data_IF_287912803338
#
_entry.id   IF_287912803338
#
_cell.length_a   1.000
_cell.length_b   1.000
_cell.length_c   1.000
_cell.angle_alpha   90.00
_cell.angle_beta   90.00
_cell.angle_gamma   90.00
#
_symmetry.space_group_name_H-M   'P 1'
#
loop_
_entity.id
_entity.type
_entity.pdbx_description
1 polymer ?
#
# COMPACT_ATOMS: atom_id res chain seq x y z
N UNK A 1 -4.72 3.84 -12.10
CA UNK A 1 -3.27 4.30 -12.06
C UNK A 1 -2.95 5.07 -13.38
N UNK A 2 -2.63 6.31 -13.70
CA UNK A 2 -2.10 6.63 -15.01
C UNK A 2 -0.79 7.09 -15.08
N UNK A 3 -0.25 6.39 -15.72
CA UNK A 3 1.17 6.42 -16.26
C UNK A 3 1.56 6.82 -18.00
N UNK A 4 2.09 7.58 -18.29
CA UNK A 4 2.47 7.96 -19.78
C UNK A 4 1.46 7.55 -20.72
N UNK A 5 0.37 8.03 -19.75
CA UNK A 5 -1.35 7.90 -20.80
C UNK A 5 -1.75 6.63 -20.89
N UNK A 6 -0.94 5.89 -20.37
CA UNK A 6 -1.80 4.24 -20.04
C UNK A 6 -2.24 4.33 -18.62
N UNK A 7 -3.92 3.70 -18.47
CA UNK A 7 -4.31 3.22 -17.03
C UNK A 7 -3.89 1.73 -16.74
N UNK A 8 -3.60 1.81 -15.36
CA UNK A 8 -3.16 0.50 -14.99
C UNK A 8 -4.57 0.64 -13.81
N UNK A 9 -4.66 -0.90 -13.89
CA UNK A 9 -5.38 -1.30 -12.78
C UNK A 9 -4.95 -1.95 -12.05
N UNK A 10 -5.07 -1.45 -10.64
CA UNK A 10 -4.85 -2.17 -9.78
C UNK A 10 -5.43 -3.36 -9.23
N UNK A 11 -4.96 -4.18 -8.92
CA UNK A 11 -5.89 -5.54 -8.24
C UNK A 11 -6.21 -5.37 -7.11
N UNK A 12 -7.24 -5.74 -6.75
CA UNK A 12 -7.92 -6.18 -5.01
C UNK A 12 -7.07 -5.94 -4.58
N UNK A 13 -6.79 -5.10 -3.15
CA UNK A 13 -5.50 -5.06 -2.38
C UNK A 13 -6.52 -5.79 -1.09
N UNK A 14 -5.79 -7.45 -1.17
CA UNK A 14 -5.91 -8.47 -0.32
C UNK A 14 -4.94 -8.61 1.10
N UNK A 15 -5.31 -9.32 1.92
CA UNK A 15 -3.67 -9.88 2.50
C UNK A 15 -2.89 -10.90 1.76
N UNK A 16 -3.24 -11.43 0.42
CA UNK A 16 -1.71 -12.36 -0.78
C UNK A 16 -1.53 -10.83 -1.10
N UNK A 17 -2.49 -10.32 -1.51
CA UNK A 17 -1.70 -9.47 -2.66
C UNK A 17 -0.68 -8.00 -1.35
N UNK A 18 -1.01 -8.06 -0.34
CA UNK A 18 -0.21 -7.03 0.51
C UNK A 18 1.32 -7.95 1.05
N UNK A 19 0.96 -9.34 1.22
CA UNK A 19 2.53 -10.49 1.24
C UNK A 19 3.32 -10.21 -0.20
N UNK A 20 2.60 -10.25 -1.09
CA UNK A 20 3.30 -9.95 -2.62
C UNK A 20 4.56 -8.65 -2.69
N UNK A 21 3.21 -7.60 -1.95
CA UNK A 21 4.11 -6.21 -1.98
C UNK A 21 5.87 -6.59 -1.05
N UNK A 22 5.20 -6.94 -0.23
CA UNK A 22 6.41 -7.21 0.81
C UNK A 22 7.70 -8.13 0.02
N UNK A 23 7.22 -9.06 -0.34
CA UNK A 23 8.20 -10.11 -0.99
C UNK A 23 8.75 -9.32 -2.27
N UNK A 24 7.83 -8.54 -2.92
CA UNK A 24 8.73 -7.03 -3.74
C UNK A 24 9.64 -6.24 -2.74
N UNK A 25 9.93 -6.05 -1.53
CA UNK A 25 10.34 -5.09 -0.93
C UNK A 25 9.79 -3.99 -0.63
N UNK A 26 8.49 -4.07 -0.75
CA UNK A 26 7.75 -2.85 -0.43
C UNK A 26 7.23 -3.15 1.21
N UNK A 27 7.89 -1.89 2.27
CA UNK A 27 7.36 -1.73 3.12
C UNK A 27 6.07 -1.23 3.45
N UNK A 28 5.05 -2.25 4.01
CA UNK A 28 3.29 -1.09 4.30
C UNK A 28 3.55 -0.60 5.69
N UNK A 29 4.28 -0.42 6.19
CA UNK A 29 4.70 0.57 7.51
C UNK A 29 5.58 1.59 7.49
N UNK A 30 6.06 1.79 6.04
CA UNK A 30 6.98 2.93 5.85
C UNK A 30 7.11 3.61 4.15
N UNK A 31 5.66 3.08 3.84
CA UNK A 31 5.04 3.59 2.50
C UNK A 31 5.36 5.13 2.29
N UNK A 32 5.42 5.75 3.25
CA UNK A 32 5.57 7.74 2.71
C UNK A 32 6.91 8.02 3.27
N UNK A 33 7.73 6.97 3.44
CA UNK A 33 9.13 7.51 3.42
C UNK A 33 9.51 6.25 2.41
N UNK A 34 8.99 5.59 2.19
CA UNK A 34 9.97 4.63 0.82
C UNK A 34 8.99 4.90 -0.64
N UNK A 35 8.89 5.69 -0.86
CA UNK A 35 8.07 6.00 -2.45
C UNK A 35 8.53 5.78 -3.38
N UNK A 36 10.03 5.66 -3.64
CA UNK A 36 10.44 4.81 -4.65
C UNK A 36 10.31 3.93 -4.58
N UNK A 37 10.30 2.53 -3.99
CA UNK A 37 9.94 1.12 -3.76
C UNK A 37 8.27 0.91 -3.48
N UNK A 38 7.81 1.78 -2.68
CA UNK A 38 6.07 1.65 -2.84
C UNK A 38 5.50 2.59 -4.24
N UNK A 39 5.98 3.07 -4.62
CA UNK A 39 5.57 3.44 -6.61
C UNK A 39 5.76 2.22 -7.04
N UNK A 40 7.03 1.71 -7.75
CA UNK A 40 7.46 0.76 -8.25
C UNK A 40 6.88 -0.27 -8.10
N UNK A 41 6.57 -0.76 -6.71
CA UNK A 41 5.75 -2.34 -6.38
C UNK A 41 4.22 -2.14 -6.69
N UNK A 42 3.42 -1.12 -6.11
CA UNK A 42 2.10 -0.87 -6.54
C UNK A 42 1.70 -0.78 -8.06
N UNK A 43 2.84 -0.43 -8.81
CA UNK A 43 2.85 -0.43 -10.47
C UNK A 43 2.90 -1.69 -11.01
N UNK A 44 3.86 -2.50 -10.12
CA UNK A 44 4.25 -4.18 -10.46
C UNK A 44 3.27 -4.98 -10.87
N UNK A 45 2.31 -4.71 -9.39
CA UNK A 45 1.09 -5.49 -9.14
C UNK A 45 0.23 -5.35 -10.27
N UNK A 46 0.14 -4.12 -10.89
CA UNK A 46 -0.67 -3.80 -12.05
C UNK A 46 -0.28 -4.70 -13.37
N UNK A 47 0.62 -4.73 -13.42
CA UNK A 47 2.02 -5.69 -14.27
C UNK A 47 2.35 -7.06 -14.11
N UNK A 48 1.51 -7.70 -13.80
CA UNK A 48 2.28 -9.52 -13.00
C UNK A 48 3.38 -9.31 -12.14
N UNK A 49 3.37 -8.58 -11.44
CA UNK A 49 4.31 -8.62 -10.89
C UNK A 49 5.63 -8.32 -11.35
N UNK A 50 5.61 -7.45 -12.50
CA UNK A 50 6.94 -7.35 -13.50
C UNK A 50 7.63 -6.09 -12.95
N UNK A 51 8.30 -5.93 -11.69
CA UNK A 51 9.27 -4.81 -10.89
C UNK A 51 9.87 -3.60 -11.98
N UNK A 52 10.79 -5.09 -12.64
CA UNK A 52 11.52 -3.86 -13.97
C UNK A 52 10.87 -3.24 -14.88
N UNK A 53 9.26 -4.05 -15.63
CA UNK A 53 8.70 -3.03 -16.46
C UNK A 53 8.20 -1.72 -15.46
N UNK A 54 7.93 -2.11 -14.03
CA UNK A 54 6.91 -0.69 -13.21
C UNK A 54 8.16 -0.14 -13.25
N UNK A 55 9.50 -0.29 -13.14
CA UNK A 55 10.78 0.59 -13.04
C UNK A 55 10.86 1.61 -14.11
N UNK A 56 11.05 1.42 -14.89
CA UNK A 56 11.05 1.51 -16.38
C UNK A 56 9.88 2.17 -16.74
N UNK A 57 8.82 1.94 -16.84
CA UNK A 57 7.38 2.90 -16.60
C UNK A 57 7.69 4.33 -15.77
N UNK A 58 7.73 3.89 -14.51
CA UNK A 58 8.33 5.44 -14.06
C UNK A 58 9.16 6.06 -14.57
N UNK A 59 10.27 5.65 -14.78
CA UNK A 59 11.55 6.21 -15.63
C UNK A 59 11.17 7.08 -16.62
N UNK A 60 10.88 6.58 -17.18
CA UNK A 60 9.72 7.02 -18.62
C UNK A 60 9.31 8.55 -18.15
N UNK A 61 8.15 8.25 -17.55
CA UNK A 61 7.11 9.19 -16.42
C UNK A 61 8.17 10.43 -16.35
N UNK A 62 8.42 9.93 -15.30
CA UNK A 62 9.87 11.57 -14.57
C UNK A 62 10.66 11.72 -15.87
N UNK A 63 10.92 11.27 -16.75
CA UNK A 63 12.15 12.03 -17.98
C UNK A 63 10.95 12.56 -18.65
N UNK A 64 9.76 12.38 -19.18
CA UNK A 64 8.74 13.05 -19.77
C UNK A 64 7.97 14.47 -19.01
N UNK A 65 8.71 14.86 -17.79
CA UNK A 65 8.36 15.94 -17.04
C UNK A 65 7.18 15.46 -15.64
N UNK A 66 6.71 14.46 -15.56
CA UNK A 66 5.85 13.38 -15.01
C UNK A 66 5.98 13.54 -13.45
N UNK A 67 5.41 13.45 -12.26
CA UNK A 67 6.01 13.19 -10.79
C UNK A 67 5.08 12.09 -10.05
N UNK A 68 5.91 11.86 -9.06
CA UNK A 68 5.25 10.73 -8.25
C UNK A 68 4.35 10.39 -7.53
N UNK A 69 3.93 12.50 -7.21
CA UNK A 69 2.69 12.39 -6.40
C UNK A 69 1.30 11.78 -6.56
N UNK A 70 1.03 12.13 -7.98
CA UNK A 70 -0.31 11.23 -8.40
C UNK A 70 -0.67 10.20 -8.46
N UNK A 71 0.64 9.56 -8.66
CA UNK A 71 0.82 8.26 -8.32
C UNK A 71 0.66 7.60 -6.93
N UNK A 72 1.40 8.11 -6.12
CA UNK A 72 1.42 8.50 -4.64
C UNK A 72 -0.33 8.52 -4.32
N UNK A 73 -1.07 9.24 -4.28
CA UNK A 73 -2.41 9.48 -4.50
C UNK A 73 -3.38 8.50 -4.64
N UNK A 74 -2.64 7.87 -6.24
CA UNK A 74 -3.85 6.82 -6.49
C UNK A 74 -3.49 5.55 -5.80
N UNK A 75 -1.90 5.17 -4.97
CA UNK A 75 -2.11 4.06 -3.91
C UNK A 75 -2.93 4.37 -2.76
N UNK A 76 -2.51 5.95 -2.64
CA UNK A 76 -3.34 5.90 -0.85
C UNK A 76 -5.10 6.20 -1.03
N UNK A 77 -5.78 6.34 -2.53
CA UNK A 77 -6.81 6.49 -2.65
C UNK A 77 -7.01 4.60 -2.57
N UNK A 78 -6.64 3.62 -3.24
CA UNK A 78 -6.67 2.64 -3.59
C UNK A 78 -6.80 1.54 -1.91
N UNK A 79 -5.67 2.01 -0.95
CA UNK A 79 -5.44 1.47 0.05
C UNK A 79 -6.44 1.98 1.09
N UNK A 80 -6.94 2.79 1.15
CA UNK A 80 -8.35 3.68 1.35
C UNK A 80 -9.59 2.91 1.36
N UNK A 81 -9.84 2.73 -0.31
CA UNK A 81 -11.06 1.78 -1.06
C UNK A 81 -10.94 0.43 -0.60
N UNK A 82 -9.81 0.21 -0.08
CA UNK A 82 -9.78 -1.81 0.20
C UNK A 82 -10.58 -1.96 1.00
N UNK A 83 -11.21 -3.55 0.91
CA UNK A 83 -11.88 -3.71 2.41
C UNK A 83 -11.27 -4.00 3.02
N UNK A 84 -9.80 -4.42 2.29
CA UNK A 84 -8.67 -5.36 3.45
C UNK A 84 -8.53 -4.13 4.82
N UNK A 85 -8.29 -3.05 4.25
CA UNK A 85 -7.08 -2.04 4.82
C UNK A 85 -8.74 -1.33 6.10
N UNK A 86 -9.82 -1.00 5.35
CA UNK A 86 -11.17 -1.20 6.58
C UNK A 86 -11.33 -1.93 7.67
N UNK A 87 -11.21 -3.22 6.83
CA UNK A 87 -11.28 -4.46 8.18
C UNK A 87 -9.81 -4.48 8.93
N UNK A 88 -8.81 -4.26 8.47
CA UNK A 88 -7.82 -3.90 9.83
C UNK A 88 -7.74 -2.91 10.55
N UNK A 89 -7.96 -1.54 10.24
CA UNK A 89 -8.25 -0.25 10.97
C UNK A 89 -9.31 -0.85 11.93
N UNK A 90 -10.70 -1.27 12.10
CA UNK A 90 -11.70 -1.63 12.48
C UNK A 90 -11.27 -2.77 13.43
N UNK A 91 -10.36 -4.15 13.09
CA UNK A 91 -9.73 -4.51 13.93
C UNK A 91 -9.24 -4.16 14.98
N UNK A 92 -8.46 -3.27 15.18
CA UNK A 92 -7.38 -2.52 15.61
C UNK A 92 -7.96 -1.54 16.68
N UNK A 93 -9.22 -1.05 16.09
CA UNK A 93 -10.14 -0.07 16.91
C UNK A 93 -10.45 -1.16 17.94
N UNK A 94 -11.36 -1.79 17.88
CA UNK A 94 -11.67 -2.59 18.28
C UNK A 94 -10.77 -4.00 19.58
N UNK A 95 -9.74 -3.85 19.55
CA UNK A 95 -8.83 -5.01 20.07
C UNK A 95 -8.20 -3.74 21.16
N UNK A 96 -8.09 -2.07 20.88
CA UNK A 96 -7.21 -1.34 21.52
C UNK A 96 -8.51 -0.64 22.89
N UNK A 97 -10.16 -1.08 22.70
CA UNK A 97 -10.93 -1.12 23.71
C UNK A 97 -11.30 -2.11 24.26
N UNK A 98 -10.45 -2.96 24.47
CA UNK A 98 -10.80 -4.59 25.16
C UNK A 98 -9.62 -4.01 26.48
N UNK A 99 -8.90 -3.86 26.42
CA UNK A 99 -7.26 -3.52 27.12
C UNK A 99 -7.19 -2.80 28.73
N UNK A 100 -8.49 -2.51 28.80
CA UNK A 100 -8.37 -1.38 29.57
C UNK A 100 -9.36 -1.77 31.18
N UNK A 101 -10.24 -2.77 31.20
CA UNK A 101 -10.87 -3.48 32.12
C UNK A 101 -10.37 -4.90 32.95
N UNK A 102 -9.27 -5.01 33.06
CA UNK A 102 -8.87 -6.42 34.16
C UNK A 102 -7.91 -5.89 34.73
N UNK A 103 -7.91 -5.17 35.94
CA UNK A 103 -7.01 -5.10 36.50
C UNK A 103 -7.67 -4.79 37.83
N UNK A 104 -8.46 -5.18 38.67
CA UNK A 104 -9.22 -4.85 39.83
C UNK A 104 -8.88 -6.31 40.91
N UNK A 105 -8.05 -6.40 42.03
CA UNK A 105 -8.22 -6.90 43.02
C UNK A 105 -7.15 -8.38 43.33
N UNK A 106 -6.18 -7.80 43.94
CA UNK A 106 -6.03 -8.43 45.30
C UNK A 106 -5.52 -7.85 46.72
N UNK A 107 -6.36 -7.76 47.26
CA UNK A 107 -6.07 -7.67 48.29
C UNK A 107 -5.34 -8.24 49.64
N UNK A 108 -4.39 -7.96 49.92
CA UNK A 108 -4.43 -8.61 51.82
C UNK A 108 -3.06 -7.32 52.21
#
# INVERSE_FOLDING_TARGET
MKINGTEYTMPELNFNTMCKLEDMGVSLTEMDQKVLTTVRGFLALAMDDDMEKAGMEIEQHLASGGSLDPLMESINKAVNESGFFRALSQSQEKGNAASTETSGEKTV
#
